data_IF_150411235587
#
_entry.id   IF_150411235587
#
_cell.length_a   1.000
_cell.length_b   1.000
_cell.length_c   1.000
_cell.angle_alpha   90.00
_cell.angle_beta   90.00
_cell.angle_gamma   90.00
#
_symmetry.space_group_name_H-M   'P 1'
#
loop_
_entity.id
_entity.type
_entity.pdbx_description
1 polymer ?
#
# COMPACT_ATOMS: atom_id res chain seq x y z
N UNK A 1 -8.23 61.12 -39.44
CA UNK A 1 -7.40 60.50 -38.63
C UNK A 1 -8.25 60.03 -37.81
N UNK A 2 -8.04 58.51 -37.96
CA UNK A 2 -9.11 58.01 -36.76
C UNK A 2 -7.89 56.98 -36.40
N UNK A 3 -7.34 56.97 -35.09
CA UNK A 3 -6.76 56.76 -34.27
C UNK A 3 -7.63 55.36 -33.63
N UNK A 4 -7.46 54.09 -34.31
CA UNK A 4 -7.79 53.25 -33.52
C UNK A 4 -7.58 52.83 -32.55
N UNK A 5 -8.28 52.16 -31.76
CA UNK A 5 -7.81 52.11 -30.07
C UNK A 5 -8.28 50.48 -30.22
N UNK A 6 -7.05 49.95 -30.09
CA UNK A 6 -6.87 48.28 -29.69
C UNK A 6 -7.06 48.51 -28.70
N UNK A 7 -8.58 48.48 -27.89
CA UNK A 7 -8.65 47.80 -26.53
C UNK A 7 -8.09 46.24 -26.45
N UNK A 8 -7.06 46.10 -26.05
CA UNK A 8 -6.30 44.64 -25.74
C UNK A 8 -7.88 43.52 -24.30
N UNK A 9 -8.42 43.23 -25.03
CA UNK A 9 -9.25 42.13 -23.81
C UNK A 9 -7.78 41.83 -23.20
N UNK A 10 -8.03 42.43 -21.79
CA UNK A 10 -7.26 41.80 -20.67
C UNK A 10 -7.94 40.65 -20.33
N UNK A 11 -7.83 39.20 -20.66
CA UNK A 11 -8.63 38.19 -19.96
C UNK A 11 -8.58 38.12 -18.72
N UNK A 12 -9.96 37.82 -18.24
CA UNK A 12 -9.55 37.82 -16.72
C UNK A 12 -8.90 36.69 -16.16
N UNK A 13 -7.96 37.19 -14.64
CA UNK A 13 -7.99 35.97 -14.09
C UNK A 13 -8.22 34.77 -13.78
N UNK A 14 -8.26 33.27 -14.37
CA UNK A 14 -8.37 32.30 -13.88
C UNK A 14 -8.91 32.44 -12.26
N UNK A 15 -10.15 31.88 -11.45
CA UNK A 15 -10.21 31.81 -10.42
C UNK A 15 -9.03 31.05 -9.72
N UNK A 16 -8.73 31.61 -8.18
CA UNK A 16 -7.92 31.11 -8.00
C UNK A 16 -7.69 29.60 -6.95
N UNK A 17 -8.80 29.10 -7.01
CA UNK A 17 -8.90 27.75 -7.41
C UNK A 17 -8.82 27.18 -8.42
N UNK A 18 -8.55 27.39 -9.68
CA UNK A 18 -8.09 26.65 -10.76
C UNK A 18 -6.73 25.97 -10.76
N UNK A 19 -5.90 27.12 -10.63
CA UNK A 19 -4.18 26.86 -10.13
C UNK A 19 -4.01 25.65 -9.39
N UNK A 20 -4.31 25.74 -8.23
CA UNK A 20 -4.42 24.60 -7.41
C UNK A 20 -5.21 22.80 -8.00
N UNK A 21 -6.19 23.32 -8.78
CA UNK A 21 -6.82 22.25 -9.42
C UNK A 21 -6.22 21.56 -10.02
N UNK A 22 -5.52 22.28 -11.39
CA UNK A 22 -4.56 22.11 -12.69
C UNK A 22 -3.08 21.64 -11.84
N UNK A 23 -2.95 22.01 -10.71
CA UNK A 23 -1.55 21.62 -10.09
C UNK A 23 -1.62 20.18 -9.28
N UNK A 24 -2.50 20.07 -8.83
CA UNK A 24 -3.21 18.86 -8.67
C UNK A 24 -3.21 17.47 -9.75
N UNK A 25 -3.83 17.94 -10.71
CA UNK A 25 -3.69 17.07 -12.25
C UNK A 25 -2.54 16.68 -13.25
N UNK A 26 -1.69 17.70 -13.23
CA UNK A 26 -0.45 17.76 -13.34
C UNK A 26 0.76 17.49 -12.63
N UNK A 27 0.37 17.28 -11.19
CA UNK A 27 1.51 16.53 -10.07
C UNK A 27 2.06 14.88 -10.68
N UNK A 28 3.10 14.84 -11.45
CA UNK A 28 3.99 13.74 -11.26
C UNK A 28 3.17 12.75 -10.50
N UNK A 29 2.26 11.56 -10.52
CA UNK A 29 2.30 10.67 -9.80
C UNK A 29 3.29 9.79 -8.72
N UNK A 30 3.21 10.20 -7.93
CA UNK A 30 4.39 9.72 -6.81
C UNK A 30 4.58 8.21 -7.22
N UNK A 31 5.98 7.42 -7.70
CA UNK A 31 5.82 6.23 -7.94
C UNK A 31 5.16 5.64 -6.96
N UNK A 32 5.09 3.86 -7.56
CA UNK A 32 4.28 2.95 -7.11
C UNK A 32 4.96 2.56 -6.14
N UNK A 33 4.20 2.28 -5.21
CA UNK A 33 4.90 2.02 -3.64
C UNK A 33 4.35 0.40 -3.85
N UNK A 34 6.35 -0.44 -4.30
CA UNK A 34 6.29 -1.46 -4.44
C UNK A 34 6.31 -2.57 -2.83
N UNK A 35 5.65 -3.31 -2.59
CA UNK A 35 5.68 -4.03 -1.69
C UNK A 35 7.30 -4.84 -1.17
N UNK A 36 7.86 -4.48 -0.04
CA UNK A 36 9.63 -5.34 0.07
C UNK A 36 9.32 -6.56 -0.28
N UNK A 37 10.86 -7.09 -0.75
CA UNK A 37 10.68 -8.78 -1.03
C UNK A 37 11.59 -9.43 0.26
N UNK A 38 10.85 -10.12 1.08
CA UNK A 38 11.33 -10.67 2.35
C UNK A 38 12.03 -12.27 1.79
N UNK A 39 12.52 -12.47 2.28
CA UNK A 39 13.34 -13.98 2.44
C UNK A 39 14.07 -14.27 3.46
N UNK A 40 14.01 -15.83 3.61
CA UNK A 40 14.79 -15.95 5.07
C UNK A 40 16.06 -15.20 5.74
N UNK A 41 16.45 -14.59 5.42
CA UNK A 41 17.90 -13.75 5.88
C UNK A 41 17.83 -12.61 6.50
N UNK A 42 15.98 -11.95 5.66
CA UNK A 42 16.00 -10.68 6.23
C UNK A 42 14.32 -10.62 7.14
N UNK A 43 13.71 -11.26 7.02
CA UNK A 43 12.53 -11.27 8.12
C UNK A 43 12.17 -10.74 9.30
N UNK A 44 13.79 -11.20 9.79
CA UNK A 44 13.80 -10.36 11.38
C UNK A 44 14.22 -9.05 11.19
N UNK A 45 15.30 -8.78 9.90
CA UNK A 45 15.02 -6.79 10.10
C UNK A 45 14.11 -6.27 9.60
N UNK A 46 13.31 -7.04 8.36
CA UNK A 46 12.40 -6.17 7.88
C UNK A 46 11.09 -5.71 8.54
N UNK A 47 10.53 -7.22 8.94
CA UNK A 47 9.42 -7.72 10.27
C UNK A 47 9.29 -7.24 11.18
N UNK A 48 10.11 -8.20 12.09
CA UNK A 48 10.14 -7.93 13.57
C UNK A 48 11.06 -6.81 13.99
N UNK A 49 11.35 -6.47 13.41
CA UNK A 49 12.81 -4.91 13.74
C UNK A 49 12.19 -4.04 13.51
N UNK A 50 10.95 -3.85 12.58
CA UNK A 50 10.29 -2.63 11.61
C UNK A 50 9.73 -1.74 12.33
N UNK A 51 9.98 -0.39 12.78
CA UNK A 51 9.31 0.68 13.60
C UNK A 51 8.02 1.00 13.22
N UNK A 52 7.77 0.50 11.88
CA UNK A 52 5.92 0.64 11.75
C UNK A 52 5.46 -1.08 11.84
N UNK A 53 4.09 -0.90 11.70
CA UNK A 53 3.56 -1.42 11.84
C UNK A 53 3.55 -2.49 10.02
N UNK A 54 3.36 -3.76 10.35
CA UNK A 54 4.01 -4.41 9.07
C UNK A 54 2.74 -5.67 8.48
N UNK A 55 2.27 -5.45 7.41
CA UNK A 55 1.04 -6.34 6.30
C UNK A 55 1.85 -7.78 5.66
N UNK A 56 2.07 -8.37 6.01
CA UNK A 56 3.03 -9.83 5.16
C UNK A 56 2.35 -10.62 4.68
N UNK A 57 2.08 -10.24 3.25
CA UNK A 57 1.96 -11.14 1.74
C UNK A 57 2.11 -12.32 2.22
N UNK A 58 2.05 -13.20 2.56
CA UNK A 58 2.99 -14.69 1.97
C UNK A 58 2.15 -15.29 0.92
N UNK A 59 3.00 -15.77 -0.27
CA UNK A 59 2.62 -16.18 -1.61
C UNK A 59 2.89 -17.17 -2.24
N UNK A 60 2.93 -18.23 -3.17
CA UNK A 60 3.20 -19.13 -4.02
C UNK A 60 3.30 -18.84 -5.42
N UNK A 61 4.86 -19.27 -5.98
CA UNK A 61 4.19 -19.78 -7.57
C UNK A 61 2.88 -21.03 -7.90
N UNK A 62 1.96 -20.45 -8.77
CA UNK A 62 1.04 -20.79 -9.42
C UNK A 62 -0.21 -20.85 -8.71
N UNK A 63 0.14 -19.83 -7.59
CA UNK A 63 -1.55 -19.92 -6.95
C UNK A 63 -2.57 -18.59 -7.42
N UNK A 64 -3.34 -19.54 -7.76
CA UNK A 64 -4.33 -18.36 -8.94
C UNK A 64 -4.87 -17.14 -7.76
N UNK A 65 -5.33 -17.30 -6.64
CA UNK A 65 -5.62 -16.23 -5.25
C UNK A 65 -5.00 -15.74 -5.16
N UNK A 66 -3.58 -15.73 -4.86
CA UNK A 66 -2.55 -15.22 -4.95
C UNK A 66 -2.50 -13.75 -6.21
N UNK A 67 -2.51 -14.45 -7.36
CA UNK A 67 -2.11 -13.07 -8.35
C UNK A 67 -3.37 -12.31 -8.25
N UNK A 68 -4.54 -12.58 -8.07
CA UNK A 68 -5.75 -12.14 -7.79
C UNK A 68 -5.98 -11.21 -6.40
N UNK A 69 -4.79 -10.76 -6.11
CA UNK A 69 -4.55 -10.60 -4.32
C UNK A 69 -3.43 -9.18 -4.22
N UNK A 70 -2.69 -9.49 -5.81
CA UNK A 70 -1.14 -8.64 -5.94
C UNK A 70 -1.96 -7.44 -5.97
N UNK A 71 -3.06 -6.63 -6.36
CA UNK A 71 -3.82 -5.52 -7.01
C UNK A 71 -3.80 -4.99 -5.67
N UNK A 72 -4.75 -5.76 -5.21
CA UNK A 72 -4.82 -5.67 -3.73
C UNK A 72 -4.17 -5.43 -3.08
N UNK A 73 -3.21 -6.15 -2.51
CA UNK A 73 -1.95 -5.88 -1.90
C UNK A 73 -1.04 -4.21 -2.39
N UNK A 74 -0.61 -4.39 -3.21
CA UNK A 74 -0.53 -3.08 -3.73
C UNK A 74 -0.99 -1.49 -3.72
N UNK A 75 -2.67 -1.40 -3.58
CA UNK A 75 -3.13 -0.51 -3.48
C UNK A 75 -3.23 -0.61 -1.68
N UNK A 76 -3.38 -1.43 -1.44
CA UNK A 76 -2.81 -1.24 0.09
C UNK A 76 -1.71 -0.48 0.81
N UNK A 77 -0.48 -0.91 0.23
CA UNK A 77 1.16 -0.37 0.45
C UNK A 77 0.87 1.33 -0.13
N UNK A 78 0.17 1.27 -1.40
CA UNK A 78 0.17 2.84 -1.63
C UNK A 78 -1.01 3.65 -0.88
N UNK A 79 -2.02 3.35 -0.04
CA UNK A 79 -3.06 3.24 1.06
C UNK A 79 -2.66 4.25 2.15
N UNK A 80 -1.60 2.95 2.56
CA UNK A 80 -0.87 3.08 4.13
C UNK A 80 0.86 3.91 4.00
N UNK A 81 1.11 4.25 2.85
CA UNK A 81 2.57 4.95 2.43
C UNK A 81 2.83 5.90 3.80
N UNK A 82 4.22 5.34 4.16
CA UNK A 82 4.74 6.29 5.09
C UNK A 82 3.73 5.68 6.85
N UNK A 83 3.32 5.00 6.85
CA UNK A 83 2.23 4.45 8.49
C UNK A 83 2.39 2.96 8.19
N UNK A 84 2.10 2.16 7.17
CA UNK A 84 2.45 0.57 7.41
C UNK A 84 3.35 0.04 6.29
N UNK A 85 4.09 -0.19 6.29
CA UNK A 85 4.99 -1.00 5.62
C UNK A 85 4.00 -2.36 5.28
N UNK A 86 4.37 -2.25 3.88
CA UNK A 86 3.72 -3.82 3.37
C UNK A 86 5.17 -4.45 2.80
N UNK A 87 5.05 -6.00 2.91
CA UNK A 87 6.38 -7.00 2.58
C UNK A 87 5.61 -8.00 1.75
N UNK A 88 6.16 -8.76 1.31
CA UNK A 88 6.19 -10.35 0.38
C UNK A 88 6.89 -11.03 0.79
N UNK A 89 6.21 -12.02 0.86
CA UNK A 89 7.47 -13.61 1.24
C UNK A 89 6.61 -14.40 0.25
N UNK A 90 7.62 -14.95 -0.65
CA UNK A 90 7.46 -16.18 -1.61
C UNK A 90 7.69 -17.78 -0.98
N UNK A 91 6.77 -18.50 -0.38
CA UNK A 91 6.67 -19.59 0.62
C UNK A 91 7.66 -20.43 -0.64
N UNK A 92 8.01 -20.40 -1.66
CA UNK A 92 8.97 -21.21 -2.30
C UNK A 92 10.43 -20.73 -1.98
N UNK A 93 11.09 -19.44 -2.43
CA UNK A 93 11.96 -19.04 -1.71
C UNK A 93 12.67 -19.04 -0.38
N UNK A 94 11.64 -19.02 0.77
CA UNK A 94 11.40 -18.20 2.03
C UNK A 94 10.77 -19.64 3.01
N UNK A 95 11.33 -20.70 2.77
CA UNK A 95 10.81 -22.22 3.30
C UNK A 95 10.52 -21.74 4.53
N UNK A 96 11.97 -21.63 5.52
CA UNK A 96 12.33 -21.11 7.05
C UNK A 96 10.83 -20.30 7.39
N UNK A 97 10.89 -19.66 6.89
CA UNK A 97 10.05 -17.63 6.95
C UNK A 97 8.67 -18.57 7.19
N UNK A 98 8.07 -19.20 5.74
CA UNK A 98 6.50 -19.70 5.87
C UNK A 98 6.56 -20.94 7.02
N UNK A 99 7.61 -21.83 7.85
CA UNK A 99 7.21 -22.70 8.43
C UNK A 99 7.15 -22.13 9.92
N UNK A 100 8.55 -21.18 10.14
CA UNK A 100 8.48 -20.38 11.37
C UNK A 100 6.79 -19.41 11.59
N UNK A 101 6.03 -18.83 10.66
CA UNK A 101 4.64 -18.25 10.25
C UNK A 101 3.97 -19.23 10.76
N UNK A 102 4.75 -20.91 10.33
CA UNK A 102 3.16 -21.30 10.40
C UNK A 102 1.59 -21.59 9.51
N UNK A 103 2.59 -20.90 8.38
CA UNK A 103 1.69 -20.86 7.10
C UNK A 103 1.51 -22.00 6.19
N UNK A 104 0.36 -22.44 6.15
CA UNK A 104 -0.10 -23.63 5.61
C UNK A 104 -0.78 -23.83 4.20
N UNK A 105 -0.90 -22.74 3.85
CA UNK A 105 -1.51 -22.63 2.24
C UNK A 105 -1.17 -20.92 2.04
N UNK A 106 -1.77 -20.24 1.00
CA UNK A 106 -1.26 -19.49 0.22
C UNK A 106 -2.77 -18.94 -0.32
N UNK A 107 -3.06 -17.88 -0.60
CA UNK A 107 -2.26 -16.60 0.06
C UNK A 107 -2.40 -16.84 1.79
N UNK A 108 -1.58 -16.25 2.26
CA UNK A 108 -2.03 -16.21 3.42
C UNK A 108 -1.49 -14.14 4.35
N UNK A 109 -2.25 -13.12 4.58
CA UNK A 109 -1.73 -11.92 5.01
C UNK A 109 -1.82 -12.12 6.38
N UNK A 110 -0.45 -11.67 6.83
CA UNK A 110 -0.07 -11.22 8.37
C UNK A 110 -0.26 -10.21 9.08
N UNK A 111 -0.38 -9.61 9.97
CA UNK A 111 -0.56 -8.12 10.55
C UNK A 111 0.29 -8.45 11.57
N UNK A 112 1.31 -7.73 11.38
CA UNK A 112 2.43 -6.98 12.68
C UNK A 112 2.81 -6.20 13.13
N UNK A 113 2.39 -5.91 14.19
CA UNK A 113 2.53 -4.84 15.77
C UNK A 113 3.47 -4.88 16.88
N UNK A 114 4.68 -4.32 16.85
CA UNK A 114 5.48 -4.36 17.76
C UNK A 114 6.11 -5.74 18.11
N UNK A 115 6.46 -6.12 16.80
CA UNK A 115 6.86 -7.57 16.84
C UNK A 115 6.21 -8.96 16.90
N UNK A 116 4.81 -8.21 17.19
CA UNK A 116 3.97 -9.56 17.29
C UNK A 116 2.82 -9.61 16.08
N UNK A 117 2.69 -10.98 15.65
CA UNK A 117 1.47 -11.26 15.08
C UNK A 117 0.08 -11.00 15.84
N UNK A 118 -0.58 -9.91 15.15
CA UNK A 118 -2.28 -9.22 15.50
C UNK A 118 -3.41 -9.88 15.24
N UNK A 119 -2.93 -10.34 13.76
CA UNK A 119 -4.04 -10.76 13.25
C UNK A 119 -3.62 -11.75 11.84
N UNK A 120 -4.69 -12.52 11.78
CA UNK A 120 -3.92 -13.39 10.08
C UNK A 120 -5.47 -13.57 9.17
N UNK A 121 -5.16 -13.31 8.16
CA UNK A 121 -6.10 -13.98 7.18
C UNK A 121 -5.94 -14.90 5.89
N UNK A 122 -6.37 -15.93 5.82
CA UNK A 122 -6.09 -16.55 4.88
C UNK A 122 -7.01 -16.42 3.74
N UNK A 123 -6.14 -17.08 2.30
CA UNK A 123 -7.15 -16.81 1.21
C UNK A 123 -7.50 -15.86 0.61
N UNK A 124 -7.98 -15.12 -0.21
CA UNK A 124 -8.55 -14.08 -1.32
C UNK A 124 -9.66 -13.02 -0.70
N UNK A 125 -9.00 -11.75 0.17
CA UNK A 125 -10.15 -10.95 0.45
C UNK A 125 -10.22 -9.78 -0.32
N UNK A 126 -11.11 -9.07 0.07
CA UNK A 126 -10.94 -7.20 -0.64
C UNK A 126 -10.40 -6.63 -0.23
N UNK A 127 -9.67 -5.36 -0.80
CA UNK A 127 -9.42 -4.10 0.45
C UNK A 127 -9.67 -3.65 1.19
N UNK A 128 -11.10 -3.25 0.97
CA UNK A 128 -11.67 -3.09 2.07
C UNK A 128 -11.57 -3.65 3.53
N UNK A 129 -11.80 -5.08 3.24
CA UNK A 129 -11.70 -5.82 4.68
C UNK A 129 -10.12 -5.75 5.64
N UNK A 130 -9.10 -5.57 4.49
CA UNK A 130 -7.95 -5.77 5.01
C UNK A 130 -7.86 -3.82 5.38
N UNK A 131 -7.79 -2.96 4.90
CA UNK A 131 -7.99 -1.57 5.54
C UNK A 131 -8.60 -1.69 6.77
N UNK A 132 -9.74 -2.27 7.05
CA UNK A 132 -10.33 -2.68 8.36
C UNK A 132 -9.58 -3.15 9.15
N UNK A 133 -8.93 -3.96 8.46
CA UNK A 133 -7.95 -4.84 10.07
C UNK A 133 -6.83 -3.79 10.15
N UNK A 134 -5.90 -3.60 9.37
CA UNK A 134 -5.38 -2.30 9.16
C UNK A 134 -5.51 -1.36 9.83
N UNK A 135 -6.73 -0.69 10.18
CA UNK A 135 -6.78 0.63 10.84
C UNK A 135 -7.11 0.48 12.00
N UNK A 136 -7.53 -0.87 12.22
CA UNK A 136 -8.43 -0.92 13.66
C UNK A 136 -7.38 -1.97 14.53
N UNK A 137 -5.95 -2.63 13.94
CA UNK A 137 -5.22 -3.61 14.62
C UNK A 137 -3.90 -3.13 15.01
N UNK A 138 -3.47 -2.48 13.65
CA UNK A 138 -2.09 -1.80 13.09
C UNK A 138 -1.89 -0.10 13.77
N UNK A 139 -3.03 0.64 13.45
CA UNK A 139 -3.00 1.78 13.18
C UNK A 139 -4.00 2.42 14.66
N UNK A 140 -4.62 1.46 15.53
CA UNK A 140 -5.55 1.32 16.50
C UNK A 140 -6.87 2.80 15.77
N UNK A 141 -7.19 2.90 15.13
CA UNK A 141 -8.51 3.50 14.78
C UNK A 141 -9.59 2.87 14.45
N UNK A 142 -10.04 3.64 15.51
CA UNK A 142 -11.76 3.10 15.57
C UNK A 142 -12.67 2.86 13.95
N UNK A 143 -12.89 1.89 13.75
CA UNK A 143 -13.73 1.66 12.50
C UNK A 143 -14.92 2.65 12.46
N UNK A 144 -15.04 3.78 11.98
CA UNK A 144 -16.76 4.57 12.18
C UNK A 144 -17.73 3.71 10.79
#
# INVERSE_FOLDING_TARGET
MSEGNASGAEGAPAPSGWRRFLSRLLAPRPPPVLPVRVRDGNFTAEVLRSEMPVVVDVWSPGCGPCRMLEPVVMRLAARYRGRVKVVEVNAAEAPQTAARLGVMGTPTILFFRRRREVERVVGFVGERYLAEIVDSELLGQASS
#
